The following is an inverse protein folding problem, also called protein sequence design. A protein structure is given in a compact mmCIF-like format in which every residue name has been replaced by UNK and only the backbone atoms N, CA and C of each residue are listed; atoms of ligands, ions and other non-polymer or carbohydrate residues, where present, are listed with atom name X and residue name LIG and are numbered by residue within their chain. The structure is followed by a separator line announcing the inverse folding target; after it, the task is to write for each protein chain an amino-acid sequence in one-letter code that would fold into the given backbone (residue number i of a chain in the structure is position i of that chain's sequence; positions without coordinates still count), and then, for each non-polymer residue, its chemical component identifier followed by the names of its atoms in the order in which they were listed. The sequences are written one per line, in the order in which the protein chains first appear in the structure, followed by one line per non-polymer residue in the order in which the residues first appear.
data_IF_288493686441
#
_entry.id   IF_288493686441
#
_cell.length_a   1.000
_cell.length_b   1.000
_cell.length_c   1.000
_cell.angle_alpha   90.00
_cell.angle_beta   90.00
_cell.angle_gamma   90.00
#
_symmetry.space_group_name_H-M   'P 1'
#
loop_
_entity.id
_entity.type
_entity.pdbx_description
1 polymer ?
#
# COMPACT_ATOMS: atom_id res chain seq x y z
N UNK A 1 6.18 -67.73 -78.10
CA UNK A 1 5.66 -67.69 -76.80
C UNK A 1 6.49 -67.07 -75.92
N UNK A 2 6.23 -65.58 -75.49
CA UNK A 2 6.72 -65.11 -74.33
C UNK A 2 6.08 -64.37 -73.68
N UNK A 3 6.36 -64.81 -72.10
CA UNK A 3 5.50 -63.66 -71.09
C UNK A 3 6.33 -62.71 -71.02
N UNK A 4 5.49 -61.98 -70.62
CA UNK A 4 5.72 -60.40 -70.12
C UNK A 4 5.92 -60.06 -68.71
N UNK A 5 6.43 -60.27 -68.31
CA UNK A 5 6.72 -60.03 -66.79
C UNK A 5 6.12 -58.27 -66.13
N UNK A 6 5.35 -58.38 -65.26
CA UNK A 6 5.29 -57.75 -64.77
C UNK A 6 5.51 -56.96 -63.79
N UNK A 7 6.11 -56.05 -63.81
CA UNK A 7 6.62 -55.07 -63.02
C UNK A 7 5.83 -54.69 -62.03
N UNK A 8 5.37 -54.29 -61.14
CA UNK A 8 4.89 -53.52 -59.66
C UNK A 8 5.56 -52.69 -59.89
N UNK A 9 5.16 -51.81 -59.50
CA UNK A 9 5.38 -50.17 -59.46
C UNK A 9 5.00 -49.79 -58.18
N UNK A 10 6.21 -50.10 -57.34
CA UNK A 10 5.84 -49.93 -55.70
C UNK A 10 6.17 -47.93 -55.48
N UNK A 11 4.92 -47.87 -55.52
CA UNK A 11 4.68 -46.31 -55.19
C UNK A 11 4.88 -45.88 -54.06
N UNK A 12 6.40 -45.13 -53.76
CA UNK A 12 7.05 -44.23 -53.23
C UNK A 12 6.09 -43.06 -52.38
N UNK A 13 5.77 -43.22 -51.08
CA UNK A 13 4.90 -42.43 -50.38
C UNK A 13 5.58 -41.80 -49.78
N UNK A 14 4.73 -40.68 -50.17
CA UNK A 14 5.67 -38.57 -50.30
C UNK A 14 5.98 -38.57 -48.28
N UNK A 15 7.10 -38.79 -48.30
CA UNK A 15 7.91 -38.34 -46.79
C UNK A 15 7.71 -36.91 -46.82
N UNK A 16 7.38 -36.20 -48.12
CA UNK A 16 7.10 -34.92 -47.75
C UNK A 16 6.43 -34.00 -47.33
N UNK A 17 4.99 -34.79 -47.07
CA UNK A 17 4.01 -34.68 -46.48
C UNK A 17 3.84 -34.54 -45.10
N UNK A 18 4.95 -35.64 -44.61
CA UNK A 18 5.03 -35.74 -43.28
C UNK A 18 5.84 -34.61 -42.40
N UNK A 19 6.66 -34.24 -43.49
CA UNK A 19 7.07 -32.90 -42.96
C UNK A 19 6.70 -31.63 -43.27
N UNK A 20 6.16 -31.23 -43.77
CA UNK A 20 5.00 -30.31 -43.75
C UNK A 20 3.75 -30.41 -42.46
N UNK A 21 3.69 -31.56 -42.10
CA UNK A 21 2.32 -32.14 -41.28
C UNK A 21 3.65 -31.53 -39.58
N UNK A 22 5.03 -31.78 -39.46
CA UNK A 22 5.59 -31.56 -38.50
C UNK A 22 5.99 -30.17 -38.63
N UNK A 23 6.04 -29.49 -39.69
CA UNK A 23 6.24 -27.96 -39.71
C UNK A 23 5.03 -27.48 -39.52
N UNK A 24 3.53 -27.70 -39.57
CA UNK A 24 2.64 -27.04 -39.23
C UNK A 24 2.36 -27.13 -37.88
N UNK A 25 2.71 -28.37 -37.18
CA UNK A 25 2.34 -28.86 -35.79
C UNK A 25 3.32 -27.97 -35.36
N UNK A 26 5.08 -27.49 -35.43
CA UNK A 26 5.36 -26.59 -34.46
C UNK A 26 4.99 -25.44 -34.73
N UNK A 27 4.23 -24.73 -35.74
CA UNK A 27 4.32 -23.33 -35.85
C UNK A 27 2.44 -23.40 -35.04
N UNK A 28 1.60 -23.85 -35.41
CA UNK A 28 0.54 -23.66 -34.08
C UNK A 28 1.04 -24.40 -32.61
N UNK A 29 1.84 -25.32 -32.52
CA UNK A 29 2.50 -24.72 -31.11
C UNK A 29 3.24 -23.95 -30.17
N UNK A 30 3.92 -23.23 -31.18
CA UNK A 30 4.52 -21.81 -31.20
C UNK A 30 3.58 -21.15 -31.17
N UNK A 31 2.52 -20.79 -31.99
CA UNK A 31 1.39 -19.97 -31.84
C UNK A 31 0.92 -19.96 -30.44
N UNK A 32 0.16 -21.19 -30.30
CA UNK A 32 -0.23 -21.55 -29.06
C UNK A 32 0.37 -21.13 -27.89
N UNK A 33 1.58 -21.47 -27.75
CA UNK A 33 2.61 -21.35 -26.48
C UNK A 33 2.57 -19.65 -26.58
N UNK A 34 3.13 -18.86 -27.51
CA UNK A 34 3.31 -17.57 -27.45
C UNK A 34 2.20 -16.79 -27.14
N UNK A 35 0.43 -17.43 -27.96
CA UNK A 35 -0.76 -17.35 -27.12
C UNK A 35 -1.01 -16.96 -25.85
N UNK A 36 -0.67 -18.33 -25.18
CA UNK A 36 -0.66 -18.43 -23.72
C UNK A 36 0.19 -17.83 -22.77
N UNK A 37 1.26 -17.46 -23.64
CA UNK A 37 2.17 -16.81 -22.51
C UNK A 37 1.85 -15.37 -22.82
N UNK A 38 1.55 -14.65 -23.73
CA UNK A 38 1.27 -13.48 -24.03
C UNK A 38 -0.40 -13.33 -22.97
N UNK A 39 -1.38 -13.81 -23.35
CA UNK A 39 -2.74 -14.43 -22.33
C UNK A 39 -2.48 -14.12 -21.12
N UNK A 40 -1.34 -14.80 -20.64
CA UNK A 40 -1.23 -14.44 -18.82
C UNK A 40 -1.07 -13.49 -18.83
N UNK A 41 -0.19 -12.39 -19.72
CA UNK A 41 -0.32 -10.60 -18.92
C UNK A 41 -1.81 -10.79 -18.95
N UNK A 42 -2.76 -11.26 -18.09
CA UNK A 42 -4.08 -10.49 -17.73
C UNK A 42 -3.83 -8.75 -17.76
N UNK A 43 -4.38 -7.84 -18.13
CA UNK A 43 -4.92 -6.95 -18.28
C UNK A 43 -4.53 -6.34 -16.03
N UNK A 44 -3.46 -6.11 -15.71
CA UNK A 44 -3.50 -5.69 -14.88
C UNK A 44 -4.24 -4.41 -14.15
N UNK A 45 -5.22 -4.82 -13.60
CA UNK A 45 -6.58 -4.14 -13.15
C UNK A 45 -5.82 -2.63 -12.94
N UNK A 46 -6.30 -1.33 -13.61
CA UNK A 46 -5.67 -0.09 -12.90
C UNK A 46 -6.21 -0.16 -11.49
N UNK A 47 -5.53 0.89 -10.99
CA UNK A 47 -5.85 1.41 -9.36
C UNK A 47 -6.77 2.46 -9.72
N UNK A 48 -7.84 2.17 -8.84
CA UNK A 48 -8.84 3.44 -8.74
C UNK A 48 -8.43 4.82 -7.99
N UNK A 49 -9.26 5.69 -7.86
CA UNK A 49 -8.97 7.17 -7.41
C UNK A 49 -8.49 6.86 -5.66
N UNK A 50 -9.55 5.71 -5.45
CA UNK A 50 -8.95 5.38 -3.32
C UNK A 50 -7.74 4.36 -3.04
N UNK A 51 -7.35 4.03 -4.32
CA UNK A 51 -6.54 3.06 -4.46
C UNK A 51 -4.77 3.82 -4.19
N UNK A 52 -5.30 4.89 -5.36
CA UNK A 52 -3.94 5.99 -5.08
C UNK A 52 -4.22 6.99 -4.59
N UNK A 53 -5.35 7.79 -3.87
CA UNK A 53 -5.24 8.54 -2.84
C UNK A 53 -4.37 7.67 -1.71
N UNK A 54 -5.32 6.83 -1.38
CA UNK A 54 -5.09 6.11 -0.14
C UNK A 54 -3.39 6.31 0.11
N UNK A 55 -2.77 5.54 -0.92
CA UNK A 55 -1.62 5.43 -1.32
C UNK A 55 -0.78 6.68 -1.12
N UNK A 56 -1.26 8.04 -1.42
CA UNK A 56 -0.54 9.17 -1.39
C UNK A 56 -0.77 9.57 -0.01
N UNK A 57 -2.09 9.92 0.37
CA UNK A 57 -2.13 10.31 1.73
C UNK A 57 -1.78 9.49 2.84
N UNK A 58 -1.66 7.84 2.77
CA UNK A 58 -0.68 6.93 4.02
C UNK A 58 0.34 7.44 4.06
N UNK A 59 1.35 7.48 3.11
CA UNK A 59 2.52 8.20 2.85
C UNK A 59 3.01 9.09 4.22
N UNK A 60 2.16 10.52 3.76
CA UNK A 60 2.23 11.75 4.44
C UNK A 60 1.97 11.48 5.72
N UNK A 61 0.59 10.35 6.49
CA UNK A 61 0.64 10.41 7.59
C UNK A 61 1.65 9.42 8.11
N UNK A 62 2.01 8.40 7.24
CA UNK A 62 3.35 7.15 8.17
C UNK A 62 4.83 8.33 8.41
N UNK A 63 4.62 9.33 7.51
CA UNK A 63 6.23 10.48 7.13
C UNK A 63 6.03 10.86 9.19
N UNK A 64 4.69 11.44 9.24
CA UNK A 64 4.73 12.02 10.93
C UNK A 64 4.66 10.81 11.98
N UNK A 65 4.23 10.13 12.05
CA UNK A 65 4.37 8.67 12.85
C UNK A 65 6.02 8.19 13.05
N UNK A 66 6.55 7.95 11.77
CA UNK A 66 8.08 8.13 11.69
C UNK A 66 8.96 9.02 12.24
N UNK A 67 8.50 10.36 12.20
CA UNK A 67 9.28 11.43 12.85
C UNK A 67 8.85 11.64 14.51
N UNK A 68 7.61 11.58 14.76
CA UNK A 68 7.39 11.61 16.28
C UNK A 68 7.62 9.76 17.07
N UNK A 69 7.87 9.02 16.12
CA UNK A 69 8.56 7.70 16.72
C UNK A 69 9.82 7.71 17.09
N UNK A 70 10.48 8.51 16.17
CA UNK A 70 11.72 8.72 16.60
C UNK A 70 12.41 9.77 17.07
N UNK A 71 11.83 11.01 17.61
CA UNK A 71 11.59 11.59 18.38
C UNK A 71 11.86 10.82 19.70
N UNK A 72 10.76 10.35 20.47
CA UNK A 72 10.46 9.24 21.31
C UNK A 72 11.63 7.99 21.66
N UNK A 73 12.26 7.37 20.49
CA UNK A 73 13.01 6.28 20.34
C UNK A 73 14.49 6.68 21.32
N UNK A 74 14.90 8.14 20.58
CA UNK A 74 15.56 8.73 20.93
C UNK A 74 15.89 9.25 22.47
N UNK A 75 15.29 9.69 23.05
CA UNK A 75 14.66 10.07 24.06
C UNK A 75 14.13 9.78 25.47
N UNK A 76 13.28 8.89 25.18
CA UNK A 76 12.84 8.00 26.36
C UNK A 76 13.70 7.10 27.05
N UNK A 77 13.29 7.09 28.57
CA UNK A 77 13.91 6.10 29.43
C UNK A 77 13.47 4.75 29.77
N UNK A 78 12.33 4.79 29.01
CA UNK A 78 11.31 3.84 29.23
C UNK A 78 11.67 2.31 28.21
N UNK A 79 12.09 1.49 28.62
CA UNK A 79 12.37 0.33 27.61
C UNK A 79 11.47 -0.34 26.82
N UNK A 80 10.24 -0.16 27.43
CA UNK A 80 9.19 -0.85 26.71
C UNK A 80 8.15 0.25 25.63
N UNK A 81 8.42 1.42 26.35
CA UNK A 81 8.35 2.53 25.20
C UNK A 81 9.21 2.47 23.84
N UNK A 82 10.57 2.24 24.08
CA UNK A 82 11.68 2.62 23.20
C UNK A 82 11.42 1.56 22.00
N UNK A 83 11.30 0.53 22.45
CA UNK A 83 11.06 -0.59 21.99
C UNK A 83 9.90 -0.54 20.51
N UNK A 84 8.96 -0.30 21.11
CA UNK A 84 7.03 -0.28 20.77
C UNK A 84 7.67 1.60 19.89
N UNK A 85 8.08 2.44 19.72
CA UNK A 85 8.70 3.63 19.29
C UNK A 85 9.44 3.14 18.36
N UNK A 86 10.14 2.01 17.94
CA UNK A 86 11.60 1.64 17.13
C UNK A 86 10.61 0.68 15.93
N UNK A 87 9.50 -0.23 16.73
CA UNK A 87 8.68 -1.04 15.66
C UNK A 87 7.86 -0.05 14.54
N UNK A 88 7.20 1.03 15.34
CA UNK A 88 6.30 2.06 14.74
C UNK A 88 7.65 2.46 13.66
N UNK A 89 8.09 3.75 14.31
CA UNK A 89 8.98 3.66 13.18
C UNK A 89 9.51 3.08 12.16
N UNK A 90 9.95 2.10 12.36
CA UNK A 90 10.67 0.88 10.89
C UNK A 90 9.59 0.14 10.50
N UNK A 91 8.57 -0.42 10.82
CA UNK A 91 7.18 -0.54 10.14
C UNK A 91 6.40 0.27 9.23
N UNK A 92 5.96 1.79 9.81
CA UNK A 92 5.46 2.72 8.97
C UNK A 92 6.35 2.78 8.06
N UNK A 93 7.39 2.65 8.27
CA UNK A 93 8.73 3.34 7.09
C UNK A 93 8.76 2.43 5.98
N UNK A 94 8.89 1.21 6.36
CA UNK A 94 8.69 -0.18 5.70
C UNK A 94 7.08 0.71 4.55
N UNK A 95 5.93 0.42 5.14
CA UNK A 95 4.63 0.55 4.59
C UNK A 95 4.64 1.86 3.54
N UNK A 96 5.22 3.05 4.09
CA UNK A 96 5.69 4.33 3.02
C UNK A 96 6.44 4.01 1.66
N UNK A 97 7.18 3.06 2.21
CA UNK A 97 8.22 2.73 0.86
C UNK A 97 7.40 1.65 -0.20
N UNK A 98 6.43 1.26 0.54
CA UNK A 98 5.69 -0.13 -0.59
C UNK A 98 4.91 0.80 -1.22
N UNK A 99 4.05 1.63 -0.67
CA UNK A 99 2.90 2.72 -1.50
C UNK A 99 3.84 3.47 -1.87
N UNK A 100 5.02 3.73 -2.19
CA UNK A 100 6.40 4.84 -2.99
C UNK A 100 6.46 4.07 -4.29
N UNK A 101 6.45 2.69 -4.20
CA UNK A 101 6.79 1.55 -4.61
C UNK A 101 5.78 1.15 -5.81
N UNK A 102 3.96 1.54 -5.37
CA UNK A 102 2.40 1.40 -6.17
C UNK A 102 2.82 1.92 -6.79
N UNK A 103 2.92 3.33 -6.60
CA UNK A 103 2.65 4.79 -7.42
C UNK A 103 3.75 4.65 -8.70
N UNK A 104 4.82 4.32 -8.35
CA UNK A 104 6.22 4.20 -9.37
C UNK A 104 5.77 3.12 -10.29
N UNK A 105 5.10 2.24 -10.26
CA UNK A 105 4.71 0.41 -10.93
C UNK A 105 3.50 1.14 -11.71
N UNK A 106 2.77 2.37 -10.59
CA UNK A 106 1.34 2.88 -11.85
C UNK A 106 1.59 3.59 -12.64
N UNK A 107 2.95 4.03 -12.85
CA UNK A 107 3.46 5.64 -13.36
C UNK A 107 2.36 6.63 -13.05
N UNK A 108 2.56 6.97 -11.74
CA UNK A 108 1.49 8.12 -11.00
C UNK A 108 2.61 8.76 -9.96
N UNK A 109 2.42 10.08 -10.30
CA UNK A 109 3.45 11.17 -9.35
C UNK A 109 3.10 10.64 -8.06
N UNK A 110 4.16 11.23 -7.04
CA UNK A 110 3.94 10.84 -5.61
C UNK A 110 2.86 11.64 -4.92
N UNK A 111 2.55 12.88 -5.57
CA UNK A 111 1.74 13.74 -4.69
C UNK A 111 0.74 14.24 -5.70
N UNK A 112 -0.41 14.23 -5.41
CA UNK A 112 -1.87 14.67 -6.30
C UNK A 112 -1.90 16.22 -6.26
N UNK A 113 -2.64 16.53 -7.46
CA UNK A 113 -3.24 18.05 -6.52
C UNK A 113 -4.50 18.10 -6.26
N UNK A 114 -5.23 17.43 -5.71
CA UNK A 114 -6.69 17.26 -4.35
C UNK A 114 -6.36 17.32 -3.60
N UNK A 115 -6.87 17.79 -2.48
CA UNK A 115 -6.86 18.10 -0.79
C UNK A 115 -6.31 16.72 -0.48
N UNK A 116 -5.70 16.67 0.94
CA UNK A 116 -6.10 15.37 1.16
C UNK A 116 -7.26 14.53 1.46
N UNK A 117 -7.67 13.21 1.54
CA UNK A 117 -8.65 12.76 2.16
C UNK A 117 -10.25 12.85 0.90
N UNK A 118 -9.66 13.43 -0.77
CA UNK A 118 -10.65 14.06 -1.33
C UNK A 118 -11.37 12.31 -2.24
N UNK A 119 -10.41 11.30 -1.85
CA UNK A 119 -11.04 10.41 -2.24
C UNK A 119 -11.95 9.44 -1.24
N UNK A 120 -11.75 9.88 -0.25
CA UNK A 120 -12.48 9.34 0.47
C UNK A 120 -14.51 9.91 0.36
N UNK A 121 -14.61 11.15 -0.61
CA UNK A 121 -15.43 11.81 -0.59
C UNK A 121 -16.73 10.65 -1.41
N UNK A 122 -17.47 10.16 -0.23
CA UNK A 122 -18.85 9.58 -0.49
C UNK A 122 -19.03 8.96 0.79
N UNK A 123 -18.18 9.29 1.48
CA UNK A 123 -18.88 8.84 3.00
C UNK A 123 -18.89 10.50 3.20
N UNK A 124 -20.18 10.76 4.20
CA UNK A 124 -21.39 11.52 4.78
C UNK A 124 -20.56 13.06 5.05
N UNK A 125 -18.65 12.88 4.98
CA UNK A 125 -18.19 14.32 5.58
C UNK A 125 -17.75 15.27 4.59
N UNK A 126 -19.08 16.29 4.24
CA UNK A 126 -19.25 17.57 3.60
C UNK A 126 -18.45 18.44 4.33
N UNK A 127 -17.27 19.07 4.65
CA UNK A 127 -16.94 19.83 5.48
C UNK A 127 -17.34 21.76 4.32
N UNK A 128 -18.13 21.83 3.86
CA UNK A 128 -18.38 22.93 2.99
C UNK A 128 -18.27 24.74 4.30
N UNK A 129 -17.17 25.12 4.34
CA UNK A 129 -16.80 26.19 4.86
C UNK A 129 -15.69 27.00 4.09
N UNK A 130 -16.14 28.68 3.88
CA UNK A 130 -15.15 29.39 3.14
C UNK A 130 -14.08 29.21 3.75
N UNK A 131 -13.18 28.52 4.37
CA UNK A 131 -11.65 28.73 4.52
C UNK A 131 -10.60 28.44 4.05
N UNK A 132 -9.26 29.14 4.37
CA UNK A 132 -8.52 29.57 3.40
C UNK A 132 -7.59 27.95 3.38
N UNK A 133 -6.91 27.81 1.95
CA UNK A 133 -6.30 26.87 1.46
C UNK A 133 -5.40 25.95 2.96
N UNK A 134 -4.49 26.77 3.65
CA UNK A 134 -4.04 26.39 4.62
C UNK A 134 -5.02 25.72 5.64
N UNK A 135 -6.21 26.81 6.29
CA UNK A 135 -6.64 25.89 7.40
C UNK A 135 -7.49 25.03 7.13
N UNK A 136 -7.69 24.55 5.55
CA UNK A 136 -8.38 23.81 5.08
C UNK A 136 -7.56 22.24 5.16
N UNK A 137 -6.35 22.59 4.88
CA UNK A 137 -5.39 21.22 5.10
C UNK A 137 -5.20 21.39 6.72
N UNK A 138 -4.95 21.55 7.43
CA UNK A 138 -4.73 21.91 8.79
C UNK A 138 -6.00 20.99 9.21
N UNK A 139 -7.37 21.47 8.88
CA UNK A 139 -8.32 20.83 9.64
C UNK A 139 -8.51 19.24 9.31
N UNK A 140 -7.94 18.98 7.37
CA UNK A 140 -7.84 17.76 7.04
C UNK A 140 -7.23 16.55 7.94
N UNK A 141 -5.77 17.59 8.17
CA UNK A 141 -4.61 16.41 8.94
C UNK A 141 -5.38 16.55 10.04
N UNK A 142 -5.97 17.51 11.26
CA UNK A 142 -6.69 16.79 12.03
C UNK A 142 -7.51 15.82 12.36
N UNK A 143 -7.90 16.07 11.21
CA UNK A 143 -9.45 14.88 10.73
C UNK A 143 -8.81 13.50 10.89
N UNK A 144 -7.57 13.29 10.05
CA UNK A 144 -6.72 12.43 9.97
C UNK A 144 -5.98 12.07 11.18
N UNK A 145 -5.73 12.31 12.30
CA UNK A 145 -5.61 12.46 13.50
C UNK A 145 -3.91 12.41 13.59
N UNK A 146 -3.95 13.41 12.69
CA UNK A 146 -2.05 14.34 12.97
C UNK A 146 -1.92 15.28 13.71
N UNK A 147 -0.99 15.16 14.59
CA UNK A 147 -0.53 16.23 15.31
C UNK A 147 -0.31 17.49 14.63
N UNK A 148 -0.66 18.35 14.86
CA UNK A 148 0.09 19.97 14.67
C UNK A 148 1.59 20.36 15.00
N UNK A 149 2.11 21.16 14.03
CA UNK A 149 3.11 21.56 14.33
C UNK A 149 3.11 22.27 15.76
N UNK A 150 2.62 22.76 16.59
CA UNK A 150 2.71 22.97 18.06
C UNK A 150 2.74 22.15 18.76
N UNK A 151 2.40 21.04 18.68
CA UNK A 151 2.26 19.68 19.27
C UNK A 151 3.59 18.63 19.19
N UNK A 152 3.59 18.75 17.82
CA UNK A 152 5.66 18.30 17.24
C UNK A 152 6.38 18.91 17.94
N UNK A 153 6.53 20.56 17.86
CA UNK A 153 7.20 21.44 18.79
C UNK A 153 7.22 21.00 20.37
N UNK A 154 6.05 20.62 20.74
CA UNK A 154 5.80 20.83 21.89
C UNK A 154 6.38 19.07 22.61
N UNK A 155 6.39 18.05 21.92
CA UNK A 155 6.75 16.96 22.01
C UNK A 155 8.28 17.10 21.65
N UNK A 156 9.19 17.29 21.27
CA UNK A 156 10.52 17.82 21.17
C UNK A 156 11.20 18.62 21.85
N UNK A 157 10.06 19.13 22.58
CA UNK A 157 10.49 20.08 23.74
C UNK A 157 10.58 19.00 24.80
N UNK A 158 9.52 18.13 25.15
CA UNK A 158 9.34 17.36 26.68
C UNK A 158 9.80 16.05 26.25
N UNK A 159 10.75 15.60 25.62
CA UNK A 159 11.08 14.61 24.68
C UNK A 159 12.52 14.02 26.16
N UNK A 160 11.96 12.82 26.49
CA UNK A 160 13.14 12.31 27.63
C UNK A 160 12.60 12.37 28.95
N UNK A 161 11.07 12.89 29.32
CA UNK A 161 10.52 13.12 29.99
C UNK A 161 9.24 12.51 30.61
N UNK A 162 9.13 12.57 31.76
CA UNK A 162 7.68 11.94 31.70
C UNK A 162 6.19 12.13 31.14
N UNK A 163 6.38 13.90 30.98
CA UNK A 163 5.29 14.48 30.05
C UNK A 163 5.43 14.17 28.65
N UNK A 164 6.90 14.12 28.07
CA UNK A 164 6.86 13.76 26.88
C UNK A 164 6.29 12.54 26.16
N UNK A 165 7.16 11.33 26.93
CA UNK A 165 6.32 10.33 27.22
C UNK A 165 4.82 9.91 27.46
N UNK A 166 4.18 10.86 28.02
CA UNK A 166 2.83 10.90 27.83
C UNK A 166 2.18 11.41 26.69
N UNK A 167 3.13 12.63 26.22
CA UNK A 167 2.34 12.96 25.00
C UNK A 167 2.58 12.77 23.55
N UNK A 168 3.49 11.22 24.00
CA UNK A 168 4.17 11.00 22.28
C UNK A 168 3.00 10.40 22.47
N UNK A 169 2.62 9.26 23.43
CA UNK A 169 1.81 8.16 23.22
C UNK A 169 0.11 8.57 23.21
N UNK A 170 -0.27 9.83 23.21
CA UNK A 170 -1.57 10.50 23.01
C UNK A 170 -2.02 11.04 21.65
N UNK A 171 -0.90 11.41 21.20
CA UNK A 171 -0.58 11.35 20.22
C UNK A 171 -0.20 10.39 19.18
N UNK A 172 0.04 9.66 19.40
CA UNK A 172 0.21 8.44 18.57
C UNK A 172 -0.85 7.44 18.81
N UNK A 173 -1.21 7.41 19.08
CA UNK A 173 -2.81 6.75 19.60
C UNK A 173 -4.14 7.64 18.69
N UNK A 174 -4.26 8.86 19.00
CA UNK A 174 -5.03 9.84 18.36
C UNK A 174 -4.68 9.75 16.62
N UNK A 175 -3.26 9.55 16.43
CA UNK A 175 -2.73 9.04 14.98
C UNK A 175 -3.04 7.71 14.48
N UNK A 176 -2.93 6.81 15.50
CA UNK A 176 -3.19 5.41 14.83
C UNK A 176 -4.81 5.60 14.52
N UNK A 177 -5.64 5.99 15.23
CA UNK A 177 -7.04 5.91 15.28
C UNK A 177 -7.25 6.81 13.95
N UNK A 178 -6.83 8.01 13.54
CA UNK A 178 -7.09 8.06 12.12
C UNK A 178 -6.67 7.33 11.24
N UNK A 179 -5.83 6.61 11.25
CA UNK A 179 -5.25 5.91 9.79
C UNK A 179 -6.06 4.86 10.09
N UNK A 180 -7.10 4.34 11.12
CA UNK A 180 -8.11 3.04 11.00
C UNK A 180 -9.01 3.29 9.98
N UNK A 181 -9.79 4.66 10.37
CA UNK A 181 -10.67 5.50 9.22
C UNK A 181 -10.15 5.73 7.98
N UNK A 182 -9.25 5.85 7.24
CA UNK A 182 -8.44 6.04 6.33
C UNK A 182 -8.40 4.43 5.82
N UNK A 183 -7.99 3.22 6.67
CA UNK A 183 -8.38 1.98 6.12
C UNK A 183 -9.67 1.36 5.75
N UNK A 184 -10.22 1.83 7.10
CA UNK A 184 -12.15 1.56 6.49
C UNK A 184 -13.02 1.77 5.31
N UNK A 185 -12.03 2.75 4.77
CA UNK A 185 -12.28 3.58 3.54
C UNK A 185 -11.88 3.17 2.74
N UNK A 186 -10.78 2.58 2.31
CA UNK A 186 -10.06 1.95 1.51
C UNK A 186 -10.26 0.42 1.26
N UNK A 187 -10.96 0.22 2.04
CA UNK A 187 -11.35 -1.71 1.82
C UNK A 187 -12.84 -1.21 1.86
N UNK A 188 -13.20 0.07 1.47
CA UNK A 188 -15.09 -0.08 1.01
C UNK A 188 -14.39 0.38 -0.51
N UNK A 189 -13.77 1.04 -0.69
CA UNK A 189 -13.68 2.01 -2.17
C UNK A 189 -12.95 1.69 -2.97
N UNK A 190 -11.49 1.20 -2.97
CA UNK A 190 -10.31 0.46 -3.39
C UNK A 190 -10.64 -0.58 -3.97
N UNK A 191 -10.02 -1.03 -4.85
CA UNK A 191 -9.79 -1.92 -6.11
C UNK A 191 -8.45 -2.61 -6.25
N UNK A 192 -7.83 -2.90 -6.08
CA UNK A 192 -6.18 -3.20 -5.80
C UNK A 192 -6.27 -3.94 -4.89
N UNK A 193 -6.30 -6.03 -5.07
CA UNK A 193 -6.09 -6.51 -4.18
C UNK A 193 -4.75 -6.43 -2.90
N UNK A 194 -3.87 -5.91 -3.76
CA UNK A 194 -2.44 -5.46 -2.94
C UNK A 194 -2.69 -4.58 -2.06
N UNK A 195 -3.56 -3.72 -2.72
CA UNK A 195 -3.85 -2.06 -1.57
C UNK A 195 -4.91 -2.86 -0.29
N UNK A 196 -5.75 -3.21 -0.68
CA UNK A 196 -6.45 -3.94 0.26
C UNK A 196 -6.27 -4.62 1.33
N UNK A 197 -4.96 -6.12 0.75
CA UNK A 197 -4.37 -6.83 2.02
C UNK A 197 -3.41 -5.77 2.43
N UNK A 198 -2.76 -5.08 2.07
CA UNK A 198 -1.96 -4.00 2.73
C UNK A 198 -2.48 -3.27 4.17
N UNK A 199 -3.80 -2.67 3.46
CA UNK A 199 -4.77 -1.90 4.70
C UNK A 199 -5.24 -2.78 5.42
N UNK A 200 -5.75 -4.11 5.71
CA UNK A 200 -6.12 -4.69 6.26
C UNK A 200 -4.66 -5.15 7.46
N UNK A 201 -3.79 -5.63 7.02
CA UNK A 201 -2.73 -6.05 7.92
C UNK A 201 -2.36 -4.70 8.68
N UNK A 202 -2.23 -3.20 8.07
CA UNK A 202 -1.75 -2.09 8.43
C UNK A 202 -2.72 -1.99 9.43
N UNK A 203 -4.50 -1.90 9.22
CA UNK A 203 -5.36 -1.94 10.26
C UNK A 203 -5.18 -2.84 11.37
N UNK A 204 -4.96 -3.91 11.61
CA UNK A 204 -4.61 -4.97 12.61
C UNK A 204 -3.78 -4.88 13.45
N UNK A 205 -1.97 -4.57 12.76
CA UNK A 205 -1.23 -3.54 13.13
C UNK A 205 -1.31 -2.34 14.30
N UNK A 206 -1.50 -1.24 13.84
CA UNK A 206 -2.28 -0.21 14.56
C UNK A 206 -3.12 -0.22 15.27
N UNK A 207 -4.19 -1.25 15.38
CA UNK A 207 -5.19 -1.80 16.36
C UNK A 207 -3.92 -1.75 17.52
N UNK A 208 -3.42 -3.31 17.11
CA UNK A 208 -2.24 -3.55 18.50
C UNK A 208 -1.48 -2.44 18.51
N UNK A 209 -0.58 -1.66 18.37
CA UNK A 209 -0.05 -0.47 18.47
C UNK A 209 -0.66 0.63 19.54
N UNK A 210 -2.29 0.73 19.53
CA UNK A 210 -3.29 1.71 20.09
C UNK A 210 -3.34 1.25 21.71
N UNK A 211 -3.55 -0.44 21.38
CA UNK A 211 -3.84 -1.13 22.67
C UNK A 211 -2.22 -0.84 23.82
N UNK A 212 -1.25 -0.99 23.12
CA UNK A 212 -0.20 -1.06 23.57
C UNK A 212 0.08 0.31 24.16
N UNK A 213 0.01 1.26 23.36
CA UNK A 213 0.36 2.74 23.77
C UNK A 213 -0.85 2.80 25.06
N UNK A 214 -2.27 2.45 25.04
CA UNK A 214 -3.41 2.74 26.45
C UNK A 214 -2.90 2.27 27.27
N UNK A 215 -2.18 0.81 26.87
CA UNK A 215 -1.47 -0.03 28.25
C UNK A 215 -0.52 0.55 29.19
N UNK A 216 0.16 1.41 28.35
CA UNK A 216 1.89 2.09 29.00
C UNK A 216 1.40 3.29 29.16
N UNK A 217 0.36 4.21 28.48
CA UNK A 217 -0.49 5.32 29.34
C UNK A 217 -0.81 5.01 30.82
N UNK A 218 -1.79 3.94 30.67
CA UNK A 218 -1.99 3.21 32.22
C UNK A 218 -1.00 3.47 33.28
N UNK A 219 0.20 2.39 32.57
CA UNK A 219 1.36 2.34 33.38
C UNK A 219 2.04 3.58 34.32
N UNK A 220 2.06 4.28 32.98
CA UNK A 220 3.03 5.89 33.54
C UNK A 220 1.88 6.75 34.02
N UNK A 221 1.27 6.48 34.44
CA UNK A 221 -0.25 7.19 34.77
C UNK A 221 -0.46 8.59 34.12
N UNK A 222 -0.19 7.88 32.76
CA UNK A 222 -0.58 9.72 32.16
C UNK A 222 -2.00 10.42 32.61
N UNK A 223 -2.87 11.79 32.92
CA UNK A 223 -3.70 11.75 32.69
C UNK A 223 -4.14 12.66 31.21
#
# INVERSE_FOLDING_TARGET
MTEAGDESRAGARPRRSWAVFAFVLVLVAGAAFAIGRFSAFGTVAAPNEADVGFARDMQVHHAQAVEMAMIEYRATQDDELRVLSYDIATGQQAQGGEMYGWLVEWGLPQHGQDPLMAWMQGSEHDHGGAVTPQAREDELRDAMGMASDAELGQLRETAGTPAGDCLFTELMIAHHTGALEMVEAVQDLGSMPRVLAVAEAMGTTQQREIDALTSIQTRLGCQ
#
